data_IF_687906070727
#
_entry.id   IF_687906070727
#
_cell.length_a   1.000
_cell.length_b   1.000
_cell.length_c   1.000
_cell.angle_alpha   90.00
_cell.angle_beta   90.00
_cell.angle_gamma   90.00
#
_symmetry.space_group_name_H-M   'P 1'
#
loop_
_entity.id
_entity.type
_entity.pdbx_description
1 polymer ?
#
# COMPACT_ATOMS: atom_id res chain seq x y z
N UNK A 1 32.26 -6.35 7.58
CA UNK A 1 30.70 -6.04 8.21
C UNK A 1 29.39 -4.79 7.43
N UNK A 2 30.07 -3.67 7.50
CA UNK A 2 29.15 -2.70 6.27
C UNK A 2 28.98 -3.14 5.16
N UNK A 3 29.65 -3.52 4.45
CA UNK A 3 29.07 -4.05 3.03
C UNK A 3 28.14 -5.60 2.58
N UNK A 4 27.91 -6.10 3.64
CA UNK A 4 26.93 -6.76 4.25
C UNK A 4 25.50 -6.38 4.43
N UNK A 5 25.84 -5.11 5.07
CA UNK A 5 24.35 -4.51 5.41
C UNK A 5 24.12 -3.89 4.29
N UNK A 6 24.56 -2.95 3.83
CA UNK A 6 24.35 -2.39 2.26
C UNK A 6 23.80 -3.51 1.21
N UNK A 7 23.66 -4.28 1.24
CA UNK A 7 23.38 -5.67 0.83
C UNK A 7 21.99 -6.08 1.08
N UNK A 8 21.84 -6.25 1.89
CA UNK A 8 20.83 -6.43 2.70
C UNK A 8 19.60 -5.99 2.79
N UNK A 9 20.07 -4.17 2.83
CA UNK A 9 19.10 -3.02 2.56
C UNK A 9 19.08 -3.01 0.88
N UNK A 10 19.93 -2.68 0.44
CA UNK A 10 19.50 -3.15 -1.06
C UNK A 10 18.19 -4.36 -1.63
N UNK A 11 18.38 -5.53 -0.91
CA UNK A 11 17.82 -6.27 -1.43
C UNK A 11 16.22 -6.25 -0.73
N UNK A 12 16.06 -5.60 0.37
CA UNK A 12 14.59 -5.40 0.93
C UNK A 12 14.18 -4.26 0.23
N UNK A 13 14.53 -3.36 -0.66
CA UNK A 13 14.15 -2.37 -0.82
C UNK A 13 14.04 -2.93 -1.93
N UNK A 14 14.75 -3.83 -2.98
CA UNK A 14 14.33 -4.68 -4.33
C UNK A 14 13.24 -5.26 -4.36
N UNK A 15 13.07 -6.14 -2.99
CA UNK A 15 12.14 -7.09 -2.64
C UNK A 15 10.58 -6.53 -3.05
N UNK A 16 10.53 -5.33 -2.39
CA UNK A 16 9.39 -4.52 -1.96
C UNK A 16 8.94 -3.77 -3.22
N UNK A 17 7.79 -3.71 -3.79
CA UNK A 17 7.58 -2.91 -5.33
C UNK A 17 7.45 -1.70 -4.60
N UNK A 18 6.83 -0.99 -3.36
CA UNK A 18 6.33 -0.20 -3.18
C UNK A 18 7.98 0.95 -3.07
N UNK A 19 8.93 -0.18 -2.21
CA UNK A 19 9.84 0.44 -1.45
C UNK A 19 11.44 0.50 -2.73
N UNK A 20 10.74 -0.35 -4.19
CA UNK A 20 11.17 -0.55 -4.93
C UNK A 20 10.99 0.80 -6.23
N UNK A 21 9.85 1.05 -6.54
CA UNK A 21 9.37 2.26 -7.03
C UNK A 21 9.83 3.64 -6.46
N UNK A 22 9.85 3.83 -5.20
CA UNK A 22 10.04 5.03 -4.60
C UNK A 22 11.66 5.33 -4.57
N UNK A 23 12.38 4.35 -4.52
CA UNK A 23 14.02 4.31 -5.39
C UNK A 23 14.30 4.84 -6.80
N UNK A 24 13.46 4.19 -7.67
CA UNK A 24 13.10 4.62 -8.59
C UNK A 24 12.81 6.01 -8.93
N UNK A 25 11.76 6.39 -8.28
CA UNK A 25 11.26 7.91 -8.28
C UNK A 25 12.27 9.09 -7.73
N UNK A 26 13.14 8.75 -6.67
CA UNK A 26 13.91 9.03 -6.23
C UNK A 26 15.23 9.63 -6.70
N UNK A 27 16.01 8.31 -7.91
CA UNK A 27 16.33 8.59 -8.94
C UNK A 27 16.32 9.23 -10.17
N UNK A 28 15.22 9.49 -10.67
CA UNK A 28 14.43 10.02 -11.60
C UNK A 28 14.18 11.76 -11.07
N UNK A 29 13.88 11.82 -10.66
CA UNK A 29 13.33 13.11 -9.43
C UNK A 29 14.37 14.14 -8.72
N UNK A 30 15.38 13.60 -8.22
CA UNK A 30 16.08 13.77 -7.75
C UNK A 30 15.12 14.59 -6.17
N UNK A 31 13.56 14.64 -5.80
CA UNK A 31 13.06 14.42 -4.99
C UNK A 31 13.65 13.54 -3.88
N UNK A 32 13.92 13.50 -2.46
CA UNK A 32 13.72 12.89 -1.30
C UNK A 32 11.88 12.71 -1.06
N UNK A 33 11.46 11.42 -1.28
CA UNK A 33 10.06 11.50 -1.39
C UNK A 33 9.95 11.61 0.67
N UNK A 34 9.10 12.81 0.87
CA UNK A 34 8.73 13.45 2.20
C UNK A 34 7.24 12.51 2.24
N UNK A 35 7.25 11.60 3.15
CA UNK A 35 6.13 10.50 3.28
C UNK A 35 5.18 11.41 4.55
N UNK A 36 5.53 12.79 5.01
CA UNK A 36 4.70 13.12 5.61
C UNK A 36 3.73 14.42 5.32
N UNK A 37 4.39 14.72 4.30
CA UNK A 37 3.58 15.93 3.48
C UNK A 37 2.51 15.48 2.47
N UNK A 38 2.54 14.38 1.72
CA UNK A 38 2.07 14.36 0.79
C UNK A 38 0.22 13.32 0.66
N UNK A 39 0.36 12.74 1.68
CA UNK A 39 -0.98 11.96 2.27
C UNK A 39 -1.84 12.82 2.08
N UNK A 40 -2.32 14.14 2.40
CA UNK A 40 -3.58 14.76 2.51
C UNK A 40 -4.56 15.36 0.92
N UNK A 41 -3.72 14.98 -0.39
CA UNK A 41 -4.64 15.82 -1.72
C UNK A 41 -5.21 15.07 -2.18
N UNK A 42 -5.73 14.03 -1.78
CA UNK A 42 -6.68 12.54 -2.51
C UNK A 42 -7.95 12.92 -1.65
N UNK A 43 -8.69 13.41 -1.80
CA UNK A 43 -10.18 13.65 -0.96
C UNK A 43 -11.14 12.07 -1.19
N UNK A 44 -10.74 11.69 -2.62
CA UNK A 44 -11.71 10.32 -2.50
C UNK A 44 -10.86 9.54 -1.92
N UNK A 45 -9.76 9.27 -1.94
CA UNK A 45 -9.19 7.89 -1.43
C UNK A 45 -9.25 8.13 0.05
N UNK A 46 -9.63 9.32 0.61
CA UNK A 46 -9.76 9.38 2.06
C UNK A 46 -10.75 8.69 2.47
N UNK A 47 -11.90 9.54 1.72
CA UNK A 47 -13.41 8.64 1.95
C UNK A 47 -13.25 7.23 1.54
N UNK A 48 -12.93 7.21 0.40
CA UNK A 48 -12.29 5.19 0.86
C UNK A 48 -11.84 4.43 1.57
N UNK A 49 -10.99 5.25 2.16
CA UNK A 49 -10.10 4.45 3.21
C UNK A 49 -11.30 4.43 4.37
N UNK A 50 -11.64 5.53 4.91
CA UNK A 50 -12.50 5.79 6.14
C UNK A 50 -13.97 4.50 5.74
N UNK A 51 -14.73 4.02 4.65
CA UNK A 51 -15.63 3.52 4.50
C UNK A 51 -15.03 1.85 4.12
N UNK A 52 -13.37 1.74 4.13
CA UNK A 52 -13.34 0.48 4.14
C UNK A 52 -12.91 0.30 5.73
N UNK A 53 -12.22 1.36 6.57
CA UNK A 53 -12.49 1.06 8.19
C UNK A 53 -13.97 0.59 8.88
N UNK A 54 -15.26 1.35 8.38
CA UNK A 54 -16.01 1.05 8.86
C UNK A 54 -16.56 -0.34 8.26
N UNK A 55 -16.41 -1.09 7.12
CA UNK A 55 -16.54 -1.94 6.60
C UNK A 55 -16.28 -3.22 7.74
N UNK A 56 -14.62 -3.00 7.98
CA UNK A 56 -13.91 -3.97 8.74
C UNK A 56 -14.20 -4.01 10.30
N UNK A 57 -14.80 -2.67 10.59
CA UNK A 57 -15.17 -2.70 12.30
C UNK A 57 -16.88 -3.48 11.93
N UNK A 58 -17.67 -3.39 11.03
CA UNK A 58 -18.40 -4.12 10.79
C UNK A 58 -18.83 -5.43 11.18
N UNK A 59 -17.73 -5.82 10.24
CA UNK A 59 -17.50 -7.23 9.74
C UNK A 59 -16.81 -8.02 11.48
N UNK A 60 -15.87 -6.92 11.91
CA UNK A 60 -15.13 -7.56 13.57
C UNK A 60 -16.24 -7.49 14.66
N UNK A 61 -17.38 -6.73 14.22
CA UNK A 61 -18.80 -6.58 15.60
C UNK A 61 -19.47 -7.95 14.79
N UNK A 62 -19.63 -8.35 13.66
CA UNK A 62 -20.50 -9.28 13.50
C UNK A 62 -20.04 -11.01 13.67
N UNK A 63 -18.49 -10.71 13.40
CA UNK A 63 -18.00 -12.02 13.59
C UNK A 63 -17.85 -12.99 12.19
N UNK A 64 -18.28 -11.91 11.74
CA UNK A 64 -18.99 -12.62 10.18
C UNK A 64 -17.59 -13.23 8.90
N UNK A 65 -17.26 -14.28 9.73
CA UNK A 65 -16.06 -15.06 8.75
C UNK A 65 -16.10 -14.53 6.80
N UNK A 66 -17.28 -14.78 6.57
CA UNK A 66 -17.38 -15.15 5.01
C UNK A 66 -17.30 -13.61 4.72
N UNK A 67 -17.60 -12.36 5.63
CA UNK A 67 -17.91 -11.01 4.59
C UNK A 67 -16.25 -10.77 5.25
N UNK A 68 -15.75 -11.07 5.96
CA UNK A 68 -14.30 -10.95 5.99
C UNK A 68 -13.40 -11.43 4.80
N UNK A 69 -13.60 -13.06 4.75
CA UNK A 69 -13.03 -13.45 3.38
C UNK A 69 -13.39 -12.75 1.94
N UNK A 70 -15.10 -12.44 1.74
CA UNK A 70 -14.64 -11.19 0.27
C UNK A 70 -13.96 -9.89 0.52
N UNK A 71 -14.12 -9.47 1.87
CA UNK A 71 -13.36 -8.06 2.08
C UNK A 71 -11.87 -8.38 2.10
N UNK A 72 -11.02 -9.65 2.66
CA UNK A 72 -9.58 -9.71 2.00
C UNK A 72 -9.30 -9.85 0.70
N UNK A 73 -10.25 -10.22 -0.22
CA UNK A 73 -10.13 -10.58 -1.33
C UNK A 73 -10.57 -9.48 -2.44
N UNK A 74 -11.49 -8.44 -1.79
CA UNK A 74 -11.75 -7.12 -2.53
C UNK A 74 -10.40 -6.05 -2.16
N UNK A 75 -9.76 -6.14 -0.94
CA UNK A 75 -8.53 -5.41 -0.65
C UNK A 75 -7.42 -6.14 -1.58
N UNK A 76 -7.07 -7.16 -1.93
CA UNK A 76 -6.18 -7.87 -2.73
C UNK A 76 -6.31 -7.46 -3.84
N UNK A 77 -7.45 -7.56 -4.51
CA UNK A 77 -7.61 -7.25 -6.17
C UNK A 77 -7.55 -5.73 -6.32
N UNK A 78 -7.58 -4.84 -5.30
CA UNK A 78 -7.38 -3.25 -5.39
C UNK A 78 -5.93 -2.92 -5.32
N UNK A 79 -5.14 -4.14 -4.33
CA UNK A 79 -3.86 -4.05 -3.90
C UNK A 79 -3.07 -3.84 -5.26
N UNK A 80 -4.05 -5.55 -6.08
CA UNK A 80 -2.92 -5.67 -7.82
C UNK A 80 -3.22 -4.98 -8.58
N UNK A 81 -4.52 -3.88 -9.04
CA UNK A 81 -4.80 -3.18 -9.68
C UNK A 81 -3.99 -1.49 -9.47
N UNK A 82 -3.68 -1.39 -8.06
CA UNK A 82 -2.90 -0.40 -7.48
C UNK A 82 -1.13 -0.57 -8.40
N UNK A 83 -0.91 -2.08 -8.14
CA UNK A 83 0.16 -1.77 -8.52
C UNK A 83 0.52 -1.75 -10.31
N UNK A 84 -0.63 -2.58 -10.92
CA UNK A 84 -0.32 -2.47 -12.31
C UNK A 84 -0.63 -1.11 -12.73
N UNK A 85 -0.97 0.02 -11.74
CA UNK A 85 -1.72 1.35 -12.28
C UNK A 85 0.04 1.92 -11.80
N UNK A 86 0.57 1.78 -10.66
CA UNK A 86 2.00 2.00 -11.01
C UNK A 86 3.39 1.73 -11.39
N UNK A 87 3.31 0.08 -11.97
CA UNK A 87 3.97 -0.18 -12.79
C UNK A 87 3.69 0.37 -14.32
N UNK A 88 2.96 1.02 -14.95
CA UNK A 88 2.37 1.63 -15.96
C UNK A 88 2.95 3.25 -16.12
N UNK A 89 2.53 3.63 -14.81
CA UNK A 89 2.73 5.26 -14.23
C UNK A 89 4.58 5.31 -14.25
N UNK A 90 4.77 4.16 -13.79
CA UNK A 90 6.60 4.19 -13.75
C UNK A 90 7.17 4.17 -15.32
N UNK A 91 6.97 3.11 -16.20
CA UNK A 91 6.87 2.84 -17.43
C UNK A 91 6.96 4.29 -18.11
N UNK A 92 5.89 5.16 -17.68
CA UNK A 92 5.57 6.10 -18.70
C UNK A 92 6.26 6.94 -17.79
N UNK A 93 7.01 7.25 -16.85
CA UNK A 93 7.92 8.58 -16.55
C UNK A 93 6.84 9.39 -15.98
N UNK A 94 5.59 9.28 -14.94
CA UNK A 94 4.55 9.99 -14.67
C UNK A 94 4.77 9.89 -12.95
N UNK A 95 5.89 10.40 -12.42
CA UNK A 95 6.50 10.36 -11.45
C UNK A 95 5.69 10.77 -10.30
N UNK A 96 4.65 11.75 -10.17
CA UNK A 96 3.78 12.33 -9.57
C UNK A 96 2.80 11.46 -9.01
N UNK A 97 2.51 10.69 -10.24
CA UNK A 97 1.12 10.05 -10.42
C UNK A 97 1.62 8.11 -9.34
N UNK A 98 2.85 8.23 -10.03
CA UNK A 98 3.35 7.25 -9.57
C UNK A 98 3.91 6.86 -7.83
N UNK A 99 4.07 8.07 -7.53
CA UNK A 99 4.33 8.62 -5.91
C UNK A 99 2.60 8.53 -5.22
N UNK A 100 1.77 8.86 -5.72
CA UNK A 100 0.41 8.57 -5.26
C UNK A 100 -0.12 7.59 -4.98
N UNK A 101 0.28 6.45 -6.32
CA UNK A 101 0.25 5.31 -5.49
C UNK A 101 0.76 4.24 -5.06
N UNK A 102 2.08 4.81 -4.87
CA UNK A 102 2.85 4.06 -4.04
C UNK A 102 1.98 4.30 -2.01
N UNK A 103 1.61 5.81 -1.90
CA UNK A 103 1.11 5.89 -0.50
C UNK A 103 -0.73 5.19 -0.53
N UNK A 104 -0.81 5.21 -1.76
CA UNK A 104 -2.19 3.62 -1.69
C UNK A 104 -2.22 2.73 -1.29
N UNK A 105 -1.07 2.05 -2.26
CA UNK A 105 -0.63 0.91 -1.60
C UNK A 105 0.15 0.69 -0.35
N UNK A 106 0.60 1.74 0.56
CA UNK A 106 1.01 1.51 2.03
C UNK A 106 -0.17 1.35 2.64
N UNK A 107 -1.23 2.29 2.04
CA UNK A 107 -2.65 2.03 3.31
C UNK A 107 -3.10 0.83 3.08
N UNK A 108 -3.30 0.26 2.30
CA UNK A 108 -4.06 -1.28 1.78
C UNK A 108 -2.85 -2.15 1.94
N UNK A 109 -1.47 -2.13 2.23
CA UNK A 109 -0.74 -2.75 2.98
C UNK A 109 -1.45 -2.79 4.43
N UNK A 110 -1.35 -1.86 5.18
CA UNK A 110 -1.74 -1.68 6.61
C UNK A 110 -2.92 -2.27 6.91
N UNK A 111 -4.05 -2.40 6.15
CA UNK A 111 -5.35 -2.92 5.94
C UNK A 111 -5.20 -4.36 5.63
N UNK A 112 -4.66 -4.68 5.15
CA UNK A 112 -4.34 -5.76 4.86
C UNK A 112 -4.04 -6.81 5.97
N UNK A 113 -3.03 -5.76 6.81
CA UNK A 113 -2.60 -6.26 8.15
C UNK A 113 -3.66 -6.37 9.24
N UNK A 114 -4.52 -5.79 9.20
CA UNK A 114 -5.43 -4.96 9.82
C UNK A 114 -6.53 -6.26 9.74
N UNK A 115 -7.06 -6.67 8.37
CA UNK A 115 -7.46 -8.03 8.56
C UNK A 115 -6.85 -9.17 9.08
N UNK A 116 -5.59 -9.32 8.51
CA UNK A 116 -5.40 -10.62 8.98
C UNK A 116 -5.13 -10.71 10.88
N UNK A 117 -5.48 -9.58 11.46
CA UNK A 117 -5.70 -9.35 12.55
C UNK A 117 -7.09 -9.65 13.34
N UNK A 118 -7.80 -9.28 12.68
CA UNK A 118 -9.55 -9.51 12.53
C UNK A 118 -9.52 -11.00 11.83
N UNK A 119 -8.96 -11.74 11.07
CA UNK A 119 -8.91 -13.07 11.15
C UNK A 119 -8.51 -13.76 12.27
N UNK A 120 -7.73 -13.66 12.65
CA UNK A 120 -6.70 -14.35 13.52
C UNK A 120 -7.83 -14.01 15.07
N UNK A 121 -8.74 -13.24 15.37
CA UNK A 121 -9.81 -13.15 16.65
C UNK A 121 -10.97 -13.74 16.32
N UNK A 122 -11.35 -13.78 15.04
CA UNK A 122 -12.51 -14.52 14.63
C UNK A 122 -12.33 -16.10 14.41
N UNK A 123 -10.98 -16.66 14.37
CA UNK A 123 -10.73 -17.82 14.09
C UNK A 123 -10.37 -18.67 15.29
#
# INVERSE_FOLDING_TARGET
MQKSTEVNDALKTLKDPILRAEAIIALNTGEQLDLEQKSTQDVAFLMQQLQWREQLEEVESQQDERALNVFAKEIKQETQSLLTALFESLKSQQWARASQYCDKLRFTHKLSEEIERVEERIF
#
